data_IF_219890926588
#
_entry.id   IF_219890926588
#
_cell.length_a   1.000
_cell.length_b   1.000
_cell.length_c   1.000
_cell.angle_alpha   90.00
_cell.angle_beta   90.00
_cell.angle_gamma   90.00
#
_symmetry.space_group_name_H-M   'P 1'
#
loop_
_entity.id
_entity.type
_entity.pdbx_description
1 polymer ?
#
# COMPACT_ATOMS: atom_id res chain seq x y z
N UNK A 1 12.15 -22.57 8.73
CA UNK A 1 13.10 -21.52 8.90
C UNK A 1 14.04 -21.63 7.27
N UNK A 2 14.45 -22.78 6.92
CA UNK A 2 15.17 -22.23 5.50
C UNK A 2 14.64 -22.33 4.68
N UNK A 3 13.45 -22.73 4.29
CA UNK A 3 12.37 -22.59 2.77
C UNK A 3 11.88 -21.07 2.98
N UNK A 4 11.63 -20.46 4.54
CA UNK A 4 11.05 -19.03 4.70
C UNK A 4 12.36 -17.93 4.11
N UNK A 5 13.98 -18.23 4.59
CA UNK A 5 14.43 -17.81 4.05
C UNK A 5 15.10 -17.50 2.42
N UNK A 6 14.49 -18.51 1.86
CA UNK A 6 14.86 -18.79 0.51
C UNK A 6 13.78 -18.33 -0.42
N UNK A 7 12.86 -17.91 -0.01
CA UNK A 7 11.48 -17.20 -0.32
C UNK A 7 11.90 -15.76 -0.28
N UNK A 8 12.26 -15.07 0.82
CA UNK A 8 12.71 -13.84 1.21
C UNK A 8 13.80 -13.42 0.38
N UNK A 9 14.93 -14.45 -0.04
CA UNK A 9 15.90 -13.89 -1.14
C UNK A 9 15.67 -13.91 -2.44
N UNK A 10 14.61 -14.76 -2.77
CA UNK A 10 14.32 -14.36 -4.26
C UNK A 10 13.06 -13.39 -3.95
N UNK A 11 12.47 -13.12 -3.46
CA UNK A 11 11.43 -11.80 -2.97
C UNK A 11 11.97 -10.46 -3.42
N UNK A 12 13.06 -10.27 -2.78
CA UNK A 12 14.23 -9.21 -2.61
C UNK A 12 14.82 -9.32 -4.26
N UNK A 13 14.94 -10.00 -4.58
CA UNK A 13 15.57 -10.09 -6.26
C UNK A 13 14.73 -10.03 -7.31
N UNK A 14 13.23 -10.25 -7.21
CA UNK A 14 12.14 -10.27 -7.83
C UNK A 14 11.30 -8.63 -7.50
N UNK A 15 11.69 -7.85 -7.04
CA UNK A 15 11.04 -6.72 -6.33
C UNK A 15 12.06 -6.26 -5.60
N UNK A 16 13.24 -5.46 -6.30
CA UNK A 16 14.37 -4.45 -5.60
C UNK A 16 13.91 -3.27 -5.13
N UNK A 17 12.79 -2.75 -5.45
CA UNK A 17 12.01 -1.31 -4.85
C UNK A 17 11.26 -1.48 -4.20
N UNK A 18 10.87 -2.52 -3.78
CA UNK A 18 10.07 -2.48 -2.23
C UNK A 18 11.12 -2.24 -1.18
N UNK A 19 11.74 -3.18 -1.43
CA UNK A 19 13.15 -3.65 -0.25
C UNK A 19 14.02 -2.27 -0.21
N UNK A 20 14.48 -1.59 -1.18
CA UNK A 20 14.51 0.07 -1.08
C UNK A 20 14.26 0.50 -0.09
N UNK A 21 12.89 0.79 -0.65
CA UNK A 21 11.83 1.58 0.18
C UNK A 21 12.00 1.00 1.67
N UNK A 22 12.09 -0.03 1.75
CA UNK A 22 11.53 -0.40 3.02
C UNK A 22 13.32 -0.37 3.78
N UNK A 23 14.59 -0.48 3.43
CA UNK A 23 15.49 -0.48 3.93
C UNK A 23 15.94 1.54 3.91
N UNK A 24 15.05 2.35 2.89
CA UNK A 24 15.43 3.69 3.22
C UNK A 24 14.23 3.79 4.98
N UNK A 25 13.27 3.08 4.85
CA UNK A 25 12.40 3.43 6.12
C UNK A 25 13.25 3.39 7.28
N UNK A 26 14.18 1.76 7.09
CA UNK A 26 14.96 1.28 8.52
C UNK A 26 15.80 2.23 9.02
N UNK A 27 16.59 2.84 7.71
CA UNK A 27 17.48 3.68 7.99
C UNK A 27 17.30 4.90 8.77
N UNK A 28 16.21 5.91 8.19
CA UNK A 28 15.69 6.84 8.59
C UNK A 28 15.05 6.90 10.52
N UNK A 29 14.78 5.44 10.50
CA UNK A 29 13.93 4.98 11.59
C UNK A 29 15.81 4.97 12.77
N UNK A 30 16.75 4.64 12.24
CA UNK A 30 18.15 4.02 13.26
C UNK A 30 18.87 5.69 13.52
N UNK A 31 18.44 6.78 12.11
CA UNK A 31 19.37 7.44 12.40
C UNK A 31 18.13 9.02 13.14
N UNK A 32 17.05 8.90 13.32
CA UNK A 32 16.35 9.49 14.52
C UNK A 32 16.61 9.19 15.40
N UNK A 33 16.56 7.95 15.95
CA UNK A 33 16.80 6.99 16.85
C UNK A 33 18.17 7.96 17.82
N UNK A 34 19.34 7.87 16.96
CA UNK A 34 20.26 8.16 17.39
C UNK A 34 20.52 9.72 18.17
N UNK A 35 19.40 10.60 16.49
CA UNK A 35 19.71 12.04 16.78
C UNK A 35 19.03 12.89 17.50
N UNK A 36 17.37 12.61 17.64
CA UNK A 36 16.54 12.50 18.57
C UNK A 36 15.86 11.83 19.88
N UNK A 37 15.29 12.91 20.73
CA UNK A 37 14.74 11.78 21.73
C UNK A 37 13.27 11.78 21.49
N UNK A 38 12.78 11.78 19.98
CA UNK A 38 11.42 11.90 19.81
C UNK A 38 10.83 10.28 20.23
N UNK A 39 9.65 10.38 20.52
CA UNK A 39 8.70 9.42 20.88
C UNK A 39 8.87 7.88 19.58
N UNK A 40 8.65 6.40 20.13
CA UNK A 40 8.95 5.76 19.05
C UNK A 40 8.00 5.55 18.03
N UNK A 41 6.51 6.54 18.61
CA UNK A 41 5.28 6.38 17.55
C UNK A 41 5.74 7.53 16.10
N UNK A 42 6.53 8.56 16.88
CA UNK A 42 6.97 9.48 15.98
C UNK A 42 7.83 9.16 14.93
N UNK A 43 8.96 8.38 15.64
CA UNK A 43 10.14 7.79 14.59
C UNK A 43 9.80 7.25 13.59
N UNK A 44 8.60 6.51 14.18
CA UNK A 44 7.75 4.72 13.09
C UNK A 44 7.37 5.95 12.16
N UNK A 45 6.46 6.74 11.98
CA UNK A 45 5.34 7.51 11.44
C UNK A 45 6.07 8.33 10.62
N UNK A 46 7.30 8.66 10.66
CA UNK A 46 8.10 9.77 9.81
C UNK A 46 9.09 8.74 9.07
N UNK A 47 9.37 7.55 9.16
CA UNK A 47 10.23 6.83 8.73
C UNK A 47 9.24 5.98 7.96
N UNK A 48 8.20 5.49 7.79
CA UNK A 48 7.10 5.03 7.52
C UNK A 48 6.88 5.91 6.31
N UNK A 49 6.77 7.36 6.00
CA UNK A 49 5.87 8.68 5.31
C UNK A 49 7.50 8.78 4.65
N UNK A 50 8.58 8.46 5.09
CA UNK A 50 9.81 8.17 4.42
C UNK A 50 10.20 7.55 3.21
N UNK A 51 9.41 6.29 3.88
CA UNK A 51 9.31 4.85 2.74
C UNK A 51 8.76 4.50 1.92
N UNK A 52 7.43 4.57 2.05
CA UNK A 52 6.30 4.88 1.25
C UNK A 52 6.70 5.68 -0.10
N UNK A 53 6.93 7.18 0.72
CA UNK A 53 7.24 8.11 -0.58
C UNK A 53 8.01 7.68 -1.57
N UNK A 54 9.43 6.89 -1.33
CA UNK A 54 10.03 6.33 -2.18
C UNK A 54 9.58 5.44 -2.85
N UNK A 55 8.80 4.27 -2.45
CA UNK A 55 8.15 3.38 -3.23
C UNK A 55 6.69 3.98 -3.92
N UNK A 56 6.12 4.84 -3.30
CA UNK A 56 4.89 5.98 -4.33
C UNK A 56 5.74 6.29 -5.52
N UNK A 57 6.51 7.25 -5.57
CA UNK A 57 7.80 7.63 -6.70
C UNK A 57 7.85 6.68 -7.28
N UNK A 58 8.59 5.43 -7.18
CA UNK A 58 8.44 4.63 -7.73
C UNK A 58 7.40 3.88 -8.97
N UNK A 59 6.52 3.82 -8.14
CA UNK A 59 4.94 3.45 -8.75
C UNK A 59 5.00 4.39 -9.79
N UNK A 60 5.17 5.29 -9.81
CA UNK A 60 4.32 6.93 -10.06
C UNK A 60 5.35 7.01 -12.06
N UNK A 61 6.58 6.73 -11.17
CA UNK A 61 7.76 6.35 -12.26
C UNK A 61 7.86 4.90 -13.34
N UNK A 62 7.36 3.68 -12.47
CA UNK A 62 6.59 2.75 -13.66
C UNK A 62 5.27 2.77 -14.56
N UNK A 63 4.11 3.75 -13.79
CA UNK A 63 3.39 4.22 -14.57
C UNK A 63 3.49 4.75 -15.96
N UNK A 64 4.57 5.59 -16.09
CA UNK A 64 4.85 6.14 -17.77
C UNK A 64 5.72 5.10 -18.43
N UNK A 65 5.72 3.75 -18.07
CA UNK A 65 6.21 3.13 -19.31
C UNK A 65 4.92 2.23 -19.37
N UNK A 66 4.75 1.86 -20.75
CA UNK A 66 2.74 1.65 -21.31
C UNK A 66 3.58 0.62 -22.10
N UNK A 67 4.36 -0.47 -21.88
CA UNK A 67 4.84 -1.09 -22.23
C UNK A 67 4.55 -2.23 -22.22
N UNK A 68 3.51 -3.01 -22.52
CA UNK A 68 2.49 -4.25 -22.47
C UNK A 68 3.57 -5.33 -22.14
N UNK A 69 4.75 -6.00 -23.61
CA UNK A 69 5.60 -6.70 -23.45
C UNK A 69 6.43 -6.88 -21.95
N UNK A 70 6.54 -5.92 -21.61
CA UNK A 70 7.69 -5.18 -20.49
C UNK A 70 6.96 -5.58 -19.29
N UNK A 71 5.61 -5.75 -19.09
CA UNK A 71 4.15 -5.55 -18.18
C UNK A 71 4.16 -7.63 -17.93
N UNK A 72 4.35 -8.44 -19.29
CA UNK A 72 4.22 -9.94 -19.43
C UNK A 72 5.01 -10.34 -18.66
N UNK A 73 6.35 -9.66 -18.99
CA UNK A 73 7.64 -10.58 -18.80
C UNK A 73 7.97 -10.32 -17.50
N UNK A 74 7.61 -8.95 -16.67
CA UNK A 74 7.44 -8.55 -15.48
C UNK A 74 6.26 -9.38 -14.29
N UNK A 75 5.28 -9.91 -14.74
CA UNK A 75 4.66 -11.05 -14.36
C UNK A 75 5.29 -12.15 -14.20
N UNK A 76 5.81 -12.79 -14.84
CA UNK A 76 6.43 -14.08 -15.05
C UNK A 76 7.12 -14.39 -13.62
N UNK A 77 8.36 -12.90 -13.46
CA UNK A 77 8.96 -12.55 -12.45
C UNK A 77 8.71 -13.21 -11.38
N UNK A 78 7.75 -12.49 -10.62
CA UNK A 78 7.07 -11.88 -9.72
C UNK A 78 6.54 -12.92 -9.08
N UNK A 79 5.85 -14.13 -9.30
CA UNK A 79 5.09 -15.05 -9.32
C UNK A 79 5.03 -16.07 -7.85
N UNK A 80 6.77 -15.68 -7.42
CA UNK A 80 7.04 -17.19 -6.24
C UNK A 80 7.07 -16.14 -4.45
N UNK A 81 6.30 -14.89 -4.29
CA UNK A 81 6.55 -14.24 -3.47
C UNK A 81 5.21 -13.28 -3.25
N UNK A 82 4.02 -13.13 -3.68
CA UNK A 82 3.29 -11.84 -3.72
C UNK A 82 2.32 -11.89 -2.51
N UNK A 83 2.01 -13.27 -1.68
CA UNK A 83 1.42 -13.28 -0.57
C UNK A 83 2.43 -12.94 0.46
N UNK A 84 3.11 -12.92 0.58
CA UNK A 84 4.52 -12.85 1.59
C UNK A 84 4.89 -11.32 1.84
N UNK A 85 4.49 -10.70 0.37
CA UNK A 85 4.80 -8.68 0.30
C UNK A 85 3.57 -8.60 1.04
N UNK A 86 2.56 -9.38 0.45
CA UNK A 86 0.75 -9.09 0.77
C UNK A 86 0.87 -9.00 2.33
N UNK A 87 1.64 -9.69 3.19
CA UNK A 87 1.17 -10.37 4.79
C UNK A 87 2.15 -9.16 5.49
N UNK A 88 3.15 -9.15 4.50
CA UNK A 88 4.18 -7.47 5.55
C UNK A 88 3.71 -6.50 4.74
N UNK A 89 2.78 -6.17 4.00
CA UNK A 89 2.14 -4.82 3.63
C UNK A 89 0.89 -4.55 4.63
N UNK A 90 0.26 -5.71 5.07
CA UNK A 90 -1.41 -5.45 6.15
C UNK A 90 -0.32 -5.70 7.31
N UNK A 91 0.97 -6.21 7.56
CA UNK A 91 1.37 -6.06 8.66
C UNK A 91 1.60 -4.67 9.23
N UNK A 92 2.47 -3.58 8.18
CA UNK A 92 2.92 -2.72 7.87
C UNK A 92 1.62 -1.40 8.23
N UNK A 93 0.86 -1.90 7.47
CA UNK A 93 -0.76 -0.94 7.44
C UNK A 93 -1.06 -1.10 9.02
N UNK A 94 -0.94 -1.98 9.94
CA UNK A 94 -1.47 -2.28 10.97
C UNK A 94 -0.74 -1.92 12.12
N UNK A 95 0.43 -2.13 12.19
CA UNK A 95 1.67 -0.73 12.93
C UNK A 95 1.70 0.30 12.67
N UNK A 96 1.15 1.00 11.16
CA UNK A 96 0.43 2.52 11.54
C UNK A 96 -0.40 2.91 11.55
N UNK A 97 -1.09 2.15 11.68
CA UNK A 97 -2.55 2.22 12.58
C UNK A 97 -2.50 2.73 14.18
N UNK A 98 -1.50 1.49 14.70
CA UNK A 98 -1.71 1.25 16.05
C UNK A 98 -0.78 2.80 16.56
N UNK A 99 0.34 3.34 15.47
CA UNK A 99 1.68 3.88 15.94
C UNK A 99 0.89 5.80 15.80
N UNK A 100 -0.40 5.72 15.06
CA UNK A 100 -1.31 6.68 14.21
C UNK A 100 -2.23 6.97 15.92
N UNK A 101 -2.91 6.00 16.04
CA UNK A 101 -3.83 6.35 17.73
C UNK A 101 -2.31 6.46 18.93
N UNK A 102 -1.55 6.08 18.83
CA UNK A 102 -0.34 6.43 20.30
C UNK A 102 -0.03 7.51 19.75
N UNK A 103 0.49 8.40 18.46
CA UNK A 103 0.77 9.60 18.04
C UNK A 103 -0.31 10.73 18.87
N UNK A 104 -1.70 10.26 18.60
CA UNK A 104 -2.65 11.61 18.90
C UNK A 104 -3.32 11.16 20.07
N UNK A 105 -2.83 10.10 20.56
CA UNK A 105 -3.33 9.80 22.56
C UNK A 105 -2.31 10.86 23.34
N UNK A 106 -1.33 10.96 22.75
CA UNK A 106 0.05 11.68 23.37
C UNK A 106 0.35 13.01 22.93
N UNK A 107 -0.72 14.32 22.49
CA UNK A 107 -0.29 15.31 21.94
C UNK A 107 0.19 16.15 22.89
N UNK A 108 1.50 17.22 22.69
CA UNK A 108 2.09 18.07 23.25
C UNK A 108 0.88 19.38 23.37
N UNK A 109 1.40 19.80 24.86
CA UNK A 109 0.57 20.70 25.37
C UNK A 109 0.95 21.98 24.26
N UNK A 110 1.94 22.18 23.24
CA UNK A 110 2.52 22.85 23.21
C UNK A 110 1.88 23.40 21.43
N UNK A 111 1.27 24.06 21.38
CA UNK A 111 0.13 23.99 19.94
C UNK A 111 0.72 23.86 18.79
N UNK A 112 2.57 24.32 18.68
CA UNK A 112 3.21 24.40 17.37
C UNK A 112 3.45 22.62 17.30
N UNK A 113 3.77 21.96 18.30
CA UNK A 113 4.33 20.39 18.35
C UNK A 113 3.13 19.49 18.42
N UNK A 114 1.60 19.87 18.88
CA UNK A 114 0.15 19.63 18.81
C UNK A 114 0.00 19.88 16.75
N UNK A 115 0.21 20.49 16.42
CA UNK A 115 -0.21 20.94 14.87
C UNK A 115 0.52 19.81 14.02
N UNK A 116 1.96 19.84 14.75
CA UNK A 116 2.64 19.12 14.25
C UNK A 116 2.77 17.41 14.12
N UNK A 117 2.07 16.82 15.25
CA UNK A 117 1.34 15.54 15.62
C UNK A 117 0.84 15.41 14.36
N UNK A 118 0.01 16.20 14.47
CA UNK A 118 -1.49 15.83 13.96
C UNK A 118 -1.33 15.44 12.27
N UNK A 119 -0.60 17.20 12.06
CA UNK A 119 0.34 16.87 10.27
C UNK A 119 0.64 15.43 9.92
N UNK A 120 1.86 15.19 10.84
CA UNK A 120 2.02 13.72 10.54
C UNK A 120 1.49 12.64 10.60
N UNK A 121 0.21 12.51 11.78
CA UNK A 121 -0.83 11.36 11.48
C UNK A 121 -1.82 11.28 9.93
N UNK A 122 -1.99 12.90 9.86
CA UNK A 122 -2.76 13.00 8.44
C UNK A 122 -2.02 12.40 7.54
N UNK A 123 -0.81 12.59 7.17
CA UNK A 123 0.04 12.60 6.34
C UNK A 123 0.47 10.68 6.09
N UNK A 124 0.53 10.46 7.07
CA UNK A 124 0.55 8.89 7.13
C UNK A 124 -0.41 8.18 7.14
N UNK A 125 -1.89 8.57 7.36
CA UNK A 125 -3.03 7.83 6.63
C UNK A 125 -3.57 8.53 5.37
N UNK A 126 -2.78 9.52 4.39
CA UNK A 126 -3.13 9.48 3.04
C UNK A 126 -2.13 8.78 2.30
N UNK A 127 -0.76 8.52 3.16
CA UNK A 127 0.08 7.98 2.60
C UNK A 127 0.07 6.40 2.58
N UNK A 128 -0.35 5.67 3.67
CA UNK A 128 -0.96 4.78 3.49
C UNK A 128 -1.88 3.96 2.12
N UNK A 129 -3.26 4.83 2.91
CA UNK A 129 -4.23 4.69 1.71
C UNK A 129 -3.65 4.56 0.27
N UNK A 130 -2.93 5.40 -0.17
CA UNK A 130 -2.67 5.12 -1.62
C UNK A 130 -1.22 4.44 -2.25
N UNK A 131 -0.59 3.88 -0.24
CA UNK A 131 0.20 2.59 -0.91
C UNK A 131 -0.71 1.69 -0.67
N UNK A 132 -1.51 1.34 -0.03
CA UNK A 132 -2.29 -0.22 -0.02
C UNK A 132 -3.00 0.25 -1.67
N UNK A 133 -3.52 0.65 -2.09
CA UNK A 133 -4.28 0.74 -3.20
C UNK A 133 -3.20 0.68 -4.56
N UNK A 134 -2.12 1.29 -4.26
CA UNK A 134 -0.96 0.78 -5.37
C UNK A 134 -0.56 -0.47 -5.56
N UNK A 135 -0.23 -0.82 -4.30
CA UNK A 135 0.31 -2.48 -4.22
C UNK A 135 -0.93 -3.58 -4.91
N UNK A 136 -2.28 -3.47 -4.51
CA UNK A 136 -3.42 -3.69 -5.02
C UNK A 136 -3.24 -3.88 -6.29
N UNK A 137 -3.31 -2.54 -7.21
CA UNK A 137 -3.18 -2.44 -8.21
C UNK A 137 -2.25 -3.47 -8.78
N UNK A 138 -1.05 -3.49 -8.16
CA UNK A 138 0.49 -4.50 -9.18
C UNK A 138 -0.39 -5.69 -8.67
N UNK A 139 -1.12 -6.12 -7.96
CA UNK A 139 -1.61 -7.32 -7.73
C UNK A 139 -1.99 -7.66 -8.66
N UNK A 140 -3.77 -6.92 -9.08
CA UNK A 140 -4.01 -7.10 -10.60
C UNK A 140 -3.41 -7.20 -11.64
N UNK A 141 -2.42 -6.03 -11.75
CA UNK A 141 -2.08 -6.44 -13.26
C UNK A 141 -1.26 -7.70 -13.37
N UNK A 142 0.09 -7.93 -11.98
CA UNK A 142 0.66 -9.11 -11.91
C UNK A 142 -0.91 -10.28 -12.59
N UNK A 143 -1.44 -10.51 -11.52
CA UNK A 143 -2.66 -12.00 -11.74
C UNK A 143 -3.17 -11.74 -13.10
N UNK A 144 -3.53 -10.57 -13.70
CA UNK A 144 -4.13 -10.62 -15.14
C UNK A 144 -3.03 -10.94 -16.15
N UNK A 145 -1.95 -10.28 -16.19
CA UNK A 145 -0.68 -10.93 -17.05
C UNK A 145 -0.51 -12.62 -16.96
N UNK A 146 -0.31 -12.97 -15.68
CA UNK A 146 -0.16 -14.61 -15.08
C UNK A 146 -1.31 -15.02 -16.23
N UNK A 147 -2.25 -14.65 -15.39
CA UNK A 147 -3.65 -15.58 -16.50
C UNK A 147 -3.34 -15.43 -18.13
N UNK A 148 -3.04 -14.47 -18.63
CA UNK A 148 -3.11 -14.06 -20.04
C UNK A 148 -1.84 -15.08 -20.65
N UNK A 149 -0.72 -14.80 -19.84
CA UNK A 149 0.50 -15.61 -20.06
C UNK A 149 0.25 -17.55 -20.01
N UNK A 150 -1.01 -17.99 -19.20
CA UNK A 150 -1.45 -19.10 -19.05
C UNK A 150 -2.70 -19.54 -20.22
N UNK A 151 -3.07 -18.64 -21.34
CA UNK A 151 -4.03 -18.90 -22.12
C UNK A 151 -5.68 -19.12 -21.35
N UNK A 152 -5.55 -18.16 -20.53
CA UNK A 152 -6.85 -17.85 -19.68
C UNK A 152 -7.51 -16.84 -20.55
N UNK A 153 -8.59 -16.88 -20.72
CA UNK A 153 -9.59 -15.78 -21.46
C UNK A 153 -9.66 -14.97 -20.77
N UNK A 154 -9.71 -13.46 -21.29
CA UNK A 154 -10.11 -12.56 -20.53
C UNK A 154 -9.21 -11.72 -19.41
N UNK A 155 -7.80 -12.71 -18.79
CA UNK A 155 -7.35 -12.37 -17.71
C UNK A 155 -7.90 -11.71 -16.49
N UNK A 156 -9.28 -12.22 -16.33
CA UNK A 156 -10.10 -12.03 -14.68
C UNK A 156 -10.41 -10.22 -14.62
N UNK A 157 -10.42 -9.82 -15.35
CA UNK A 157 -10.64 -8.12 -15.32
C UNK A 157 -10.44 -8.00 -17.12
N UNK A 158 -12.21 -7.30 -17.18
CA UNK A 158 -12.53 -6.41 -18.51
C UNK A 158 -12.57 -5.30 -18.49
N UNK A 159 -11.17 -4.42 -18.81
CA UNK A 159 -11.65 -3.22 -19.36
C UNK A 159 -12.58 -2.50 -20.57
N UNK A 160 -13.18 -1.78 -20.35
CA UNK A 160 -14.44 -1.44 -21.21
C UNK A 160 -13.06 -0.48 -22.44
N UNK A 161 -13.04 -1.08 -23.47
CA UNK A 161 -12.46 -0.78 -24.76
C UNK A 161 -10.94 -1.02 -24.93
N UNK A 162 -10.39 -1.49 -23.68
CA UNK A 162 -9.05 -1.98 -23.92
C UNK A 162 -8.34 -2.65 -23.30
N UNK A 163 -8.12 -3.90 -24.80
CA UNK A 163 -7.37 -5.14 -25.12
C UNK A 163 -6.10 -5.18 -23.86
N UNK A 164 -5.03 -4.25 -24.19
CA UNK A 164 -3.98 -4.30 -23.12
C UNK A 164 -3.75 -3.02 -22.09
N UNK A 165 -4.07 -3.51 -20.83
CA UNK A 165 -4.62 -2.53 -19.74
C UNK A 165 -3.60 -2.58 -19.33
N UNK A 166 -2.84 -1.05 -18.71
CA UNK A 166 -1.52 -0.34 -18.50
C UNK A 166 -1.63 0.04 -16.79
N UNK A 167 -0.58 -0.11 -16.09
CA UNK A 167 -0.59 0.48 -14.81
C UNK A 167 -1.44 1.39 -14.46
N UNK A 168 -1.62 2.77 -15.15
CA UNK A 168 -2.84 3.55 -14.69
C UNK A 168 -4.40 2.56 -14.54
N UNK A 169 -4.71 1.68 -15.67
CA UNK A 169 -6.18 0.79 -15.44
C UNK A 169 -6.28 0.30 -14.70
N UNK A 170 -4.75 -0.67 -13.95
CA UNK A 170 -5.38 -1.16 -12.50
C UNK A 170 -5.48 -0.29 -11.71
N UNK A 171 -4.18 1.03 -11.87
CA UNK A 171 -4.79 1.94 -10.60
C UNK A 171 -6.05 2.23 -10.30
N UNK A 172 -6.51 2.97 -11.21
CA UNK A 172 -7.71 3.38 -12.09
C UNK A 172 -9.14 1.97 -10.84
N UNK A 173 -8.82 1.02 -11.57
CA UNK A 173 -10.00 -0.24 -10.32
C UNK A 173 -9.53 -0.45 -9.50
N UNK A 174 -8.09 -0.52 -8.91
CA UNK A 174 -7.82 -0.88 -7.50
C UNK A 174 -8.06 0.75 -6.46
N UNK A 175 -8.20 1.44 -6.74
CA UNK A 175 -8.56 3.29 -6.05
C UNK A 175 -9.72 3.10 -6.20
N UNK A 176 -10.90 2.64 -6.98
CA UNK A 176 -12.27 2.60 -6.94
C UNK A 176 -12.99 2.13 -5.90
N UNK A 177 -12.05 0.49 -5.56
CA UNK A 177 -12.69 -0.29 -4.89
C UNK A 177 -12.15 0.50 -3.39
N UNK A 178 -10.89 1.32 -3.46
CA UNK A 178 -10.91 1.95 -2.07
C UNK A 178 -11.75 2.97 -1.60
N UNK A 179 -11.87 3.55 -2.95
CA UNK A 179 -13.09 4.50 -2.44
C UNK A 179 -14.32 4.26 -2.40
N UNK A 180 -15.09 3.16 -2.74
CA UNK A 180 -16.42 3.11 -3.19
C UNK A 180 -16.54 1.45 -3.01
N UNK A 181 -15.72 0.59 -2.90
CA UNK A 181 -16.20 -0.50 -2.59
C UNK A 181 -17.24 -1.61 -4.01
N UNK A 182 -17.25 -0.64 -5.13
CA UNK A 182 -17.49 -1.16 -6.09
C UNK A 182 -17.03 -1.23 -7.44
N UNK A 183 -16.67 -2.13 -8.74
CA UNK A 183 -16.75 -2.07 -10.49
C UNK A 183 -17.32 -0.96 -11.16
N UNK A 184 -16.64 0.12 -11.12
CA UNK A 184 -17.71 1.40 -11.92
C UNK A 184 -18.42 0.81 -13.43
N UNK A 185 -16.99 0.78 -14.17
CA UNK A 185 -16.59 0.10 -15.71
C UNK A 185 -16.14 -1.17 -16.01
N UNK A 186 -15.18 -1.77 -15.04
CA UNK A 186 -14.41 -2.90 -15.23
C UNK A 186 -14.91 -4.02 -14.63
N UNK A 187 -15.22 -4.98 -15.26
CA UNK A 187 -15.61 -6.18 -14.96
C UNK A 187 -15.02 -7.39 -14.26
N UNK A 188 -15.34 -8.00 -13.50
CA UNK A 188 -14.44 -9.47 -12.46
C UNK A 188 -14.41 -10.63 -13.07
N UNK A 189 -14.06 -11.05 -14.11
CA UNK A 189 -14.63 -11.96 -15.37
C UNK A 189 -14.17 -13.82 -14.42
N UNK A 190 -13.08 -13.56 -13.42
CA UNK A 190 -12.59 -15.33 -13.20
C UNK A 190 -13.08 -15.03 -11.42
N UNK A 191 -13.49 -16.22 -10.79
CA UNK A 191 -13.29 -16.40 -9.70
C UNK A 191 -12.43 -16.05 -8.56
N UNK A 192 -11.25 -16.58 -9.09
CA UNK A 192 -9.77 -15.89 -8.75
C UNK A 192 -9.31 -14.52 -8.23
N UNK A 193 -9.70 -13.53 -9.55
CA UNK A 193 -9.96 -12.23 -9.08
C UNK A 193 -10.85 -11.58 -8.45
N UNK A 194 -12.25 -12.32 -8.24
CA UNK A 194 -13.45 -12.48 -7.56
C UNK A 194 -12.87 -12.41 -5.97
N UNK A 195 -12.27 -13.33 -5.62
CA UNK A 195 -11.58 -13.36 -4.33
C UNK A 195 -10.04 -12.30 -3.48
N UNK A 196 -9.31 -11.59 -4.78
CA UNK A 196 -8.40 -10.78 -4.57
C UNK A 196 -9.46 -9.99 -4.74
N UNK A 197 -10.29 -9.32 -5.30
CA UNK A 197 -11.25 -8.55 -4.99
C UNK A 197 -12.10 -8.16 -3.78
N UNK A 198 -12.50 -9.54 -3.17
CA UNK A 198 -13.33 -9.33 -2.01
C UNK A 198 -12.08 -9.17 -0.84
N UNK A 199 -10.87 -9.21 -0.78
CA UNK A 199 -9.76 -9.35 0.43
C UNK A 199 -9.31 -7.83 0.28
N UNK A 200 -9.72 -7.55 -0.47
CA UNK A 200 -9.14 -5.69 -1.31
C UNK A 200 -10.46 -5.19 -0.54
N UNK A 201 -11.44 -5.04 -0.78
CA UNK A 201 -12.70 -4.51 -0.57
C UNK A 201 -12.81 -4.44 1.27
N UNK A 202 -13.07 -5.86 1.49
CA UNK A 202 -12.31 -6.19 3.31
C UNK A 202 -11.46 -5.04 4.10
N UNK A 203 -10.57 -5.29 3.09
CA UNK A 203 -9.26 -4.42 4.25
C UNK A 203 -9.90 -2.93 3.75
N UNK A 204 -10.16 -2.85 2.62
CA UNK A 204 -10.56 -0.93 2.06
C UNK A 204 -11.36 -0.75 3.53
N UNK A 205 -12.15 -1.49 3.07
CA UNK A 205 -13.49 -0.71 3.93
C UNK A 205 -13.19 -0.47 5.75
N UNK A 206 -12.30 -1.70 6.01
CA UNK A 206 -11.86 -1.66 7.65
C UNK A 206 -11.00 -0.42 7.85
N UNK A 207 -10.17 -0.52 6.97
CA UNK A 207 -8.99 0.83 6.75
C UNK A 207 -9.97 2.31 7.65
N UNK A 208 -10.42 2.33 6.09
CA UNK A 208 -11.82 3.72 6.07
C UNK A 208 -12.74 3.85 7.03
N UNK A 209 -13.19 2.74 7.55
CA UNK A 209 -13.48 3.05 9.39
C UNK A 209 -12.95 2.87 9.94
N UNK A 210 -11.71 2.48 10.38
CA UNK A 210 -10.73 2.76 11.36
C UNK A 210 -10.12 4.48 11.41
N UNK A 211 -10.12 5.14 10.19
CA UNK A 211 -9.66 6.49 9.97
C UNK A 211 -11.04 7.19 10.26
N UNK A 212 -11.85 7.01 9.80
CA UNK A 212 -13.07 7.76 10.20
C UNK A 212 -13.51 7.38 11.69
N UNK A 213 -13.38 6.92 12.38
CA UNK A 213 -13.31 6.62 13.97
C UNK A 213 -12.29 7.65 14.45
N UNK A 214 -10.99 7.35 14.02
CA UNK A 214 -9.92 8.17 14.64
C UNK A 214 -9.84 9.37 14.46
N UNK A 215 -10.62 9.83 13.18
CA UNK A 215 -11.26 11.47 12.62
C UNK A 215 -12.57 11.95 14.02
N UNK A 216 -13.22 11.02 14.25
CA UNK A 216 -14.07 11.74 15.09
C UNK A 216 -13.48 11.66 16.33
N UNK A 217 -12.84 10.51 17.40
CA UNK A 217 -12.28 11.06 18.58
C UNK A 217 -11.04 12.43 18.12
N UNK A 218 -10.03 12.59 17.40
CA UNK A 218 -9.77 13.62 16.81
C UNK A 218 -10.30 14.88 17.28
N UNK A 219 -11.76 15.25 16.77
CA UNK A 219 -12.49 16.25 16.73
C UNK A 219 -13.18 16.45 17.96
N UNK A 220 -13.87 15.59 18.29
CA UNK A 220 -14.31 15.21 19.92
C UNK A 220 -13.39 15.83 20.93
N UNK A 221 -12.02 15.28 20.61
CA UNK A 221 -10.59 16.07 21.62
C UNK A 221 -10.52 17.66 21.37
N UNK A 222 -10.75 18.05 19.79
CA UNK A 222 -10.82 19.17 19.97
C UNK A 222 -12.19 20.76 20.10
N UNK A 223 -12.79 19.98 20.06
CA UNK A 223 -13.96 20.30 20.74
C UNK A 223 -14.44 20.31 22.35
N UNK A 224 -13.88 19.35 23.07
CA UNK A 224 -14.09 19.41 24.56
C UNK A 224 -12.64 20.15 25.07
N UNK A 225 -11.55 20.49 24.50
CA UNK A 225 -10.50 21.55 24.82
C UNK A 225 -10.89 22.85 24.48
#
# INVERSE_FOLDING_TARGET
MVAVFQHLGRSVRNRPHFFIALFMGFITAMILTWLTSWQWSTILLVSWNASVSVYLLYILQLMKSCDHSKMQQQAKKQDESKWVIMLIVLLALAMCLVAILIQLSQLPSESSAKLGHVALALLTIVSAWLFMHSVFALHYAHDFYMALSRNEENGGLDFPGTEHPTYPDFLYFSYIIGTSAQTADVSITTKHMRLLNLFHAVLSFGFNTTILAICINVAAGFLTN
#
